data_IF_711437086187
#
_entry.id   IF_711437086187
#
_cell.length_a   1.000
_cell.length_b   1.000
_cell.length_c   1.000
_cell.angle_alpha   90.00
_cell.angle_beta   90.00
_cell.angle_gamma   90.00
#
_symmetry.space_group_name_H-M   'P 1'
#
loop_
_entity.id
_entity.type
_entity.pdbx_description
1 polymer ?
#
# COMPACT_ATOMS: atom_id res chain seq x y z
N UNK A 1 8.42 39.46 33.26
CA UNK A 1 7.30 37.99 33.30
C UNK A 1 6.15 38.41 31.93
N UNK A 2 7.06 37.81 30.88
CA UNK A 2 7.20 35.90 30.30
C UNK A 2 5.39 35.75 30.55
N UNK A 3 4.87 35.10 29.31
CA UNK A 3 5.38 34.70 28.54
C UNK A 3 3.73 34.56 27.23
N UNK A 4 4.36 35.01 26.41
CA UNK A 4 3.19 34.61 25.25
C UNK A 4 3.35 33.30 24.59
N UNK A 5 2.90 32.57 24.81
CA UNK A 5 2.59 31.12 24.37
C UNK A 5 2.10 30.80 22.71
N UNK A 6 3.32 31.29 22.30
CA UNK A 6 3.16 30.85 20.66
C UNK A 6 2.11 29.65 20.17
N UNK A 7 0.90 30.10 20.04
CA UNK A 7 0.52 29.43 18.50
C UNK A 7 1.47 28.67 17.24
N UNK A 8 1.95 27.53 17.50
CA UNK A 8 2.73 26.80 16.42
C UNK A 8 1.95 26.77 15.11
N UNK A 9 1.61 27.51 14.40
CA UNK A 9 1.11 27.90 13.32
C UNK A 9 1.87 26.11 12.30
N UNK A 10 1.04 25.13 12.57
CA UNK A 10 1.78 23.72 11.72
C UNK A 10 1.18 24.44 10.34
N UNK A 11 1.60 24.81 9.87
CA UNK A 11 1.73 25.37 8.37
C UNK A 11 1.27 23.73 7.71
N UNK A 12 0.45 23.73 6.76
CA UNK A 12 0.17 22.74 6.08
C UNK A 12 1.19 22.50 5.59
N UNK A 13 1.56 20.96 4.88
CA UNK A 13 2.62 20.31 4.30
C UNK A 13 2.41 20.92 2.99
N UNK A 14 3.22 21.61 2.58
CA UNK A 14 3.74 21.94 0.80
C UNK A 14 3.74 20.65 0.58
N UNK A 15 2.26 20.04 -0.31
CA UNK A 15 1.91 18.92 -1.43
C UNK A 15 3.15 18.97 -2.51
N UNK A 16 4.40 19.45 -2.33
CA UNK A 16 5.49 19.46 -3.54
C UNK A 16 5.37 17.72 -4.11
N UNK A 17 5.21 17.62 -5.45
CA UNK A 17 5.58 16.33 -6.41
C UNK A 17 6.86 16.03 -6.40
N UNK A 18 7.71 15.40 -5.36
CA UNK A 18 8.83 15.41 -5.73
C UNK A 18 10.23 14.12 -6.46
N UNK A 19 11.18 14.05 -6.44
CA UNK A 19 12.13 13.37 -6.97
C UNK A 19 11.63 12.04 -6.75
N UNK A 20 12.03 11.89 -5.91
CA UNK A 20 11.70 11.01 -4.30
C UNK A 20 10.17 9.62 -4.60
N UNK A 21 8.96 11.06 -5.06
CA UNK A 21 7.79 10.12 -5.11
C UNK A 21 7.80 10.04 -6.96
N UNK A 22 8.63 9.57 -7.44
CA UNK A 22 8.58 9.21 -9.12
C UNK A 22 8.87 7.79 -8.91
N UNK A 23 8.13 7.67 -9.22
CA UNK A 23 8.47 5.63 -9.69
C UNK A 23 9.55 5.71 -10.48
N UNK A 24 10.86 5.14 -10.63
CA UNK A 24 11.90 5.22 -11.32
C UNK A 24 12.97 3.98 -10.92
N UNK A 25 13.82 3.60 -12.64
CA UNK A 25 14.18 2.53 -12.47
C UNK A 25 13.96 1.32 -12.87
N UNK A 26 14.83 0.67 -13.25
CA UNK A 26 14.95 -0.43 -13.91
C UNK A 26 14.37 -1.95 -13.31
N UNK A 27 12.91 -2.16 -14.22
CA UNK A 27 12.42 -2.96 -13.76
C UNK A 27 11.43 -3.01 -12.37
N UNK A 28 11.19 -1.75 -12.51
CA UNK A 28 10.28 -1.05 -11.33
C UNK A 28 8.72 -1.13 -11.96
N UNK A 29 8.50 -0.75 -12.91
CA UNK A 29 7.13 -0.90 -13.58
C UNK A 29 6.62 -2.33 -13.61
N UNK A 30 7.98 -3.31 -14.04
CA UNK A 30 7.42 -4.86 -13.87
C UNK A 30 7.04 -5.25 -12.81
N UNK A 31 7.64 -4.64 -11.76
CA UNK A 31 7.86 -5.70 -10.29
C UNK A 31 6.10 -4.87 -9.97
N UNK A 32 5.78 -3.87 -10.43
CA UNK A 32 4.41 -3.20 -10.14
C UNK A 32 3.74 -3.84 -10.85
N UNK A 33 3.09 -4.88 -12.36
CA UNK A 33 2.74 -5.17 -12.84
C UNK A 33 2.51 -6.97 -12.18
N UNK A 34 3.77 -7.22 -12.12
CA UNK A 34 4.07 -8.90 -11.29
C UNK A 34 3.21 -8.93 -9.71
N UNK A 35 2.76 -7.43 -9.36
CA UNK A 35 2.20 -7.53 -8.13
C UNK A 35 0.29 -7.83 -8.63
N UNK A 36 0.38 -8.09 -9.33
CA UNK A 36 -1.05 -8.26 -10.29
C UNK A 36 -2.03 -8.01 -9.33
N UNK A 37 -2.38 -6.81 -9.18
CA UNK A 37 -3.09 -5.88 -8.64
C UNK A 37 -3.68 -4.78 -9.48
N UNK A 38 -4.80 -4.66 -10.01
CA UNK A 38 -5.14 -3.67 -10.93
C UNK A 38 -6.56 -3.48 -10.51
N UNK A 39 -6.67 -1.83 -10.94
CA UNK A 39 -8.19 -0.91 -10.76
C UNK A 39 -8.63 -0.38 -12.00
N UNK A 40 -9.20 -0.55 -12.85
CA UNK A 40 -9.39 0.00 -13.69
C UNK A 40 -10.64 1.52 -13.87
N UNK A 41 -10.79 2.37 -14.33
CA UNK A 41 -11.60 3.32 -14.41
C UNK A 41 -11.54 4.02 -16.21
N UNK A 42 -11.80 3.78 -17.02
CA UNK A 42 -12.21 3.75 -17.84
C UNK A 42 -11.02 3.59 -18.63
N UNK A 43 -10.21 4.60 -19.24
CA UNK A 43 -9.38 4.56 -20.05
C UNK A 43 -7.94 4.61 -19.12
N UNK A 44 -8.36 4.54 -17.94
CA UNK A 44 -6.78 4.67 -17.01
C UNK A 44 -7.15 3.25 -16.47
N UNK A 45 -5.85 2.99 -16.37
CA UNK A 45 -5.68 1.67 -14.87
C UNK A 45 -4.57 1.72 -13.91
N UNK A 46 -4.93 1.13 -12.89
CA UNK A 46 -4.17 1.76 -11.77
C UNK A 46 -3.29 0.31 -11.47
N UNK A 47 -2.46 0.38 -11.02
CA UNK A 47 -1.53 -1.07 -10.74
C UNK A 47 -0.79 -0.38 -9.28
N UNK A 48 -0.75 -1.55 -8.48
CA UNK A 48 0.22 -1.13 -7.36
C UNK A 48 0.43 -2.51 -6.81
N UNK A 49 2.19 -1.83 -5.52
CA UNK A 49 2.11 -2.88 -4.95
C UNK A 49 3.02 -2.14 -3.56
N UNK A 50 2.29 -3.03 -2.13
CA UNK A 50 3.38 -2.20 -0.88
C UNK A 50 4.71 -2.06 -1.38
N UNK A 51 5.27 -1.27 -0.75
CA UNK A 51 6.45 -1.23 -0.96
C UNK A 51 7.09 -2.00 0.35
N UNK A 52 8.17 -2.59 0.07
CA UNK A 52 8.88 -3.95 1.19
C UNK A 52 9.10 -2.86 2.58
N UNK A 53 8.58 -3.15 3.70
CA UNK A 53 8.67 -2.79 4.69
C UNK A 53 10.25 -2.52 5.29
N UNK A 54 11.15 -3.84 5.24
CA UNK A 54 12.32 -3.74 5.43
C UNK A 54 13.24 -2.40 4.65
N UNK A 55 12.82 -1.71 3.64
CA UNK A 55 13.16 -1.00 2.74
C UNK A 55 12.72 0.64 2.66
N UNK A 56 11.44 0.80 2.99
CA UNK A 56 10.83 1.58 3.65
C UNK A 56 10.73 2.24 4.83
N UNK A 57 11.44 4.01 4.79
CA UNK A 57 11.47 4.35 5.82
C UNK A 57 10.12 4.80 6.44
N UNK A 58 10.48 5.66 7.87
CA UNK A 58 9.22 6.15 8.84
C UNK A 58 8.95 7.20 8.21
N UNK A 59 9.05 7.59 7.18
CA UNK A 59 8.54 9.06 6.59
C UNK A 59 8.25 8.44 4.58
N UNK A 60 8.23 7.64 4.20
CA UNK A 60 8.46 6.98 2.98
C UNK A 60 7.24 7.30 2.47
N UNK A 61 6.90 7.80 1.49
CA UNK A 61 5.47 8.55 0.57
C UNK A 61 5.42 7.06 -0.53
N UNK A 62 3.95 7.29 -0.80
CA UNK A 62 3.61 6.47 -2.35
C UNK A 62 4.45 7.08 -3.44
N UNK A 63 4.48 6.12 -4.07
CA UNK A 63 5.35 7.02 -5.48
C UNK A 63 4.65 6.57 -6.57
N UNK A 64 4.90 7.21 -7.56
CA UNK A 64 4.05 7.15 -9.14
C UNK A 64 4.78 7.06 -10.27
N UNK A 65 4.23 6.36 -11.22
CA UNK A 65 5.11 5.69 -12.63
C UNK A 65 3.45 6.12 -13.11
N UNK A 66 3.88 7.05 -14.45
CA UNK A 66 3.11 7.32 -15.50
C UNK A 66 3.14 6.10 -16.67
N UNK A 67 2.16 5.69 -17.46
CA UNK A 67 2.65 5.10 -18.67
C UNK A 67 1.70 5.61 -19.52
N UNK A 68 1.55 6.39 -20.74
CA UNK A 68 1.00 6.55 -21.82
C UNK A 68 1.28 5.58 -22.80
N UNK A 69 -0.01 5.23 -23.50
CA UNK A 69 -0.33 4.13 -24.72
C UNK A 69 0.39 5.14 -25.82
N UNK A 70 0.94 4.29 -26.54
CA UNK A 70 1.11 5.55 -28.06
C UNK A 70 -0.15 6.26 -28.83
N UNK A 71 -1.29 5.43 -29.00
CA UNK A 71 -2.35 5.96 -29.34
C UNK A 71 -3.12 7.47 -28.35
N UNK A 72 -2.71 7.62 -27.60
CA UNK A 72 -2.85 8.59 -26.40
C UNK A 72 -3.22 10.07 -27.39
N UNK A 73 -2.55 10.38 -28.60
CA UNK A 73 -2.21 11.38 -29.32
C UNK A 73 -0.96 12.36 -29.11
N UNK A 74 -0.68 12.65 -29.69
CA UNK A 74 1.01 13.51 -29.66
C UNK A 74 1.07 13.81 -28.59
N UNK A 75 2.88 14.81 -28.60
CA UNK A 75 3.57 14.78 -27.10
C UNK A 75 2.93 16.02 -26.49
N UNK A 76 2.12 17.07 -27.09
CA UNK A 76 1.22 17.86 -26.01
C UNK A 76 0.41 17.43 -25.19
N UNK A 77 -0.69 16.33 -25.86
CA UNK A 77 -1.55 15.41 -25.53
C UNK A 77 -1.09 14.57 -24.20
N UNK A 78 -0.13 14.16 -24.41
CA UNK A 78 0.40 13.34 -23.36
C UNK A 78 1.07 13.51 -22.43
N UNK A 79 1.30 15.12 -22.62
CA UNK A 79 2.18 15.65 -21.63
C UNK A 79 1.52 16.82 -20.69
N UNK A 80 -0.21 17.05 -21.12
CA UNK A 80 -1.33 17.08 -20.10
C UNK A 80 -1.94 16.44 -19.68
N UNK A 81 -2.18 15.48 -20.25
CA UNK A 81 -2.29 14.35 -19.14
C UNK A 81 -1.27 13.72 -18.04
N UNK A 82 0.12 14.19 -18.52
CA UNK A 82 1.04 13.49 -17.39
C UNK A 82 1.07 14.41 -16.10
N UNK A 83 0.78 15.96 -16.71
CA UNK A 83 0.25 17.07 -15.76
C UNK A 83 -1.13 17.15 -15.08
N UNK A 84 -1.62 16.18 -15.51
CA UNK A 84 -3.42 16.89 -14.60
C UNK A 84 -2.41 15.46 -13.48
N UNK A 85 -2.27 14.16 -14.12
CA UNK A 85 -2.47 13.08 -13.12
C UNK A 85 -1.45 13.24 -11.54
N UNK A 86 -0.04 14.11 -12.42
CA UNK A 86 1.01 14.62 -10.99
C UNK A 86 0.44 15.54 -9.94
N UNK A 87 -0.46 16.45 -10.83
CA UNK A 87 -1.18 17.55 -9.67
C UNK A 87 -2.45 16.91 -9.11
N UNK A 88 -2.92 15.83 -9.74
CA UNK A 88 -4.28 15.22 -8.97
C UNK A 88 -3.59 14.26 -7.83
N UNK A 89 -2.39 13.77 -8.26
CA UNK A 89 -1.59 13.26 -7.47
C UNK A 89 -0.95 14.18 -6.12
N UNK A 90 -0.22 15.02 -6.70
CA UNK A 90 0.20 15.88 -5.31
C UNK A 90 -0.70 16.82 -4.59
N UNK A 91 -1.93 17.18 -5.01
CA UNK A 91 -3.05 17.78 -4.04
C UNK A 91 -3.74 16.55 -3.52
N UNK A 92 -3.75 14.90 -3.40
CA UNK A 92 -4.30 14.01 -2.54
C UNK A 92 -3.60 13.26 -2.14
N UNK A 93 -1.70 13.78 -2.24
CA UNK A 93 -1.12 13.33 -1.02
C UNK A 93 -1.36 12.81 0.36
N UNK A 94 -2.35 13.82 1.04
CA UNK A 94 -2.43 13.68 2.55
C UNK A 94 -3.94 12.49 2.72
N UNK A 95 -4.42 12.31 1.54
CA UNK A 95 -5.90 11.10 1.64
C UNK A 95 -5.28 9.75 0.80
N UNK A 96 -4.04 9.84 0.92
CA UNK A 96 -2.99 8.46 0.59
C UNK A 96 -3.58 7.40 1.70
N UNK A 97 -3.17 6.30 1.68
CA UNK A 97 -3.30 5.32 2.31
C UNK A 97 -2.19 5.30 3.24
N UNK A 98 -1.80 5.10 4.55
CA UNK A 98 -0.86 5.36 5.43
C UNK A 98 -0.53 4.44 6.03
N UNK A 99 -1.57 3.79 6.49
CA UNK A 99 -1.36 2.55 7.41
C UNK A 99 -0.67 1.01 6.59
N UNK A 100 -0.31 0.21 7.10
CA UNK A 100 0.13 -1.23 6.73
C UNK A 100 -1.18 -1.48 5.62
N UNK A 101 -0.96 -2.24 4.20
CA UNK A 101 0.61 -2.14 4.30
C UNK A 101 1.13 -0.98 2.56
N UNK A 102 0.33 -0.12 3.13
CA UNK A 102 0.81 1.34 2.73
C UNK A 102 2.52 1.51 3.33
N UNK A 103 3.42 2.72 2.36
CA UNK A 103 3.31 3.10 1.31
C UNK A 103 3.02 2.09 0.24
N UNK A 104 2.59 2.71 -0.95
CA UNK A 104 3.02 1.59 -2.76
C UNK A 104 3.78 2.45 -3.44
N UNK A 105 4.06 1.71 -4.27
CA UNK A 105 4.67 1.75 -5.70
C UNK A 105 3.12 1.60 -6.34
N UNK A 106 3.57 2.79 -7.38
CA UNK A 106 1.71 3.05 -7.70
C UNK A 106 2.03 2.99 -9.56
N UNK A 107 1.96 2.52 -10.21
CA UNK A 107 2.01 2.64 -11.89
C UNK A 107 0.25 2.63 -12.50
N UNK A 108 0.39 3.97 -12.75
CA UNK A 108 -1.16 4.41 -13.72
C UNK A 108 -0.73 4.55 -15.53
N UNK A 109 -1.33 3.78 -16.33
CA UNK A 109 -1.50 3.47 -17.60
C UNK A 109 -2.54 4.59 -18.12
N UNK A 110 -2.25 4.95 -19.04
CA UNK A 110 -3.36 6.10 -19.36
C UNK A 110 -3.73 5.59 -20.86
N UNK A 111 -4.91 5.29 -21.49
CA UNK A 111 -5.15 4.57 -23.03
C UNK A 111 -5.59 6.12 -23.49
N UNK A 112 -6.18 6.37 -24.88
CA UNK A 112 -6.85 7.13 -25.39
C UNK A 112 -8.04 7.53 -24.98
N UNK A 113 -8.35 8.69 -24.55
CA UNK A 113 -9.84 9.08 -24.15
C UNK A 113 -9.58 10.58 -24.29
N UNK A 114 -11.03 11.01 -24.02
CA UNK A 114 -11.05 12.73 -24.16
C UNK A 114 -10.43 12.83 -23.00
N UNK A 115 -9.68 14.30 -22.17
CA UNK A 115 -9.41 14.80 -21.65
C UNK A 115 -10.10 15.21 -20.17
N UNK A 116 -10.07 14.32 -19.05
CA UNK A 116 -10.71 14.16 -17.94
C UNK A 116 -10.58 15.61 -17.18
N UNK A 117 -11.52 16.34 -16.57
CA UNK A 117 -11.06 17.37 -15.35
C UNK A 117 -10.32 16.88 -14.67
N UNK A 118 -9.24 17.85 -13.76
CA UNK A 118 -8.51 17.66 -12.75
C UNK A 118 -9.36 16.77 -11.57
N UNK A 119 -10.34 17.46 -11.33
CA UNK A 119 -10.92 16.78 -10.66
C UNK A 119 -11.27 15.38 -10.56
N UNK A 120 -12.17 14.93 -11.98
CA UNK A 120 -12.20 13.39 -12.15
C UNK A 120 -10.95 12.77 -12.23
N UNK A 121 -9.88 13.25 -12.28
CA UNK A 121 -8.32 12.32 -12.55
C UNK A 121 -8.10 12.21 -10.86
N UNK A 122 -8.45 12.93 -9.69
CA UNK A 122 -7.93 12.74 -8.20
C UNK A 122 -8.91 12.01 -8.01
N UNK A 123 -10.61 11.95 -8.27
CA UNK A 123 -11.46 10.95 -7.99
C UNK A 123 -11.14 9.63 -8.65
N UNK A 124 -10.73 9.58 -9.35
CA UNK A 124 -10.45 7.87 -10.31
C UNK A 124 -8.59 7.55 -9.16
N UNK A 125 -8.26 8.72 -9.00
CA UNK A 125 -6.34 8.50 -8.23
C UNK A 125 -7.44 7.43 -7.11
N UNK A 126 -7.64 8.52 -6.01
CA UNK A 126 -8.33 8.02 -4.65
C UNK A 126 -9.16 6.74 -4.77
N UNK A 127 -10.52 6.53 -5.48
CA UNK A 127 -10.90 5.65 -5.61
C UNK A 127 -10.08 3.96 -5.96
N UNK A 128 -9.35 3.99 -6.59
CA UNK A 128 -7.82 3.22 -7.05
C UNK A 128 -7.15 3.08 -6.03
N UNK A 129 -6.61 4.09 -5.18
CA UNK A 129 -5.44 3.63 -4.29
C UNK A 129 -6.53 3.06 -3.07
N UNK A 130 -7.84 3.13 -2.72
CA UNK A 130 -8.77 2.66 -1.95
C UNK A 130 -9.31 1.34 -2.31
N UNK A 131 -9.15 1.10 -3.17
CA UNK A 131 -9.83 -0.29 -3.52
C UNK A 131 -8.15 -0.92 -3.54
N UNK A 132 -7.11 -0.72 -4.18
CA UNK A 132 -6.20 -1.69 -4.24
C UNK A 132 -5.62 -1.67 -2.80
N UNK A 133 -5.80 -0.83 -1.80
CA UNK A 133 -5.43 -1.23 -0.21
C UNK A 133 -5.92 -1.85 0.26
N UNK A 134 -7.83 -2.21 -0.14
CA UNK A 134 -8.08 -3.29 0.18
C UNK A 134 -8.23 -4.48 -0.26
N UNK A 135 -7.97 -4.31 -1.49
CA UNK A 135 -6.61 -5.49 -2.46
C UNK A 135 -5.33 -6.26 -1.16
N UNK A 136 -4.98 -5.60 -1.13
CA UNK A 136 -3.46 -6.15 -0.48
C UNK A 136 -3.71 -5.81 1.11
N UNK A 137 -4.22 -5.08 1.61
CA UNK A 137 -5.00 -5.60 3.28
C UNK A 137 -5.28 -6.60 3.24
N UNK A 138 -6.79 -7.57 2.44
CA UNK A 138 -6.68 -9.33 2.38
C UNK A 138 -5.89 -9.96 1.71
N UNK A 139 -4.59 -9.42 1.45
CA UNK A 139 -3.85 -10.65 0.80
C UNK A 139 -2.96 -10.59 2.17
N UNK A 140 -2.43 -9.66 2.53
CA UNK A 140 -1.26 -9.06 4.04
C UNK A 140 -2.37 -10.38 4.90
N UNK A 141 -3.77 -10.13 5.44
CA UNK A 141 -4.35 -11.04 6.49
C UNK A 141 -3.81 -12.70 6.00
N UNK A 142 -4.25 -12.94 5.26
CA UNK A 142 -4.16 -14.13 4.20
C UNK A 142 -2.74 -14.82 4.55
N UNK A 143 -1.62 -13.96 4.30
CA UNK A 143 -0.23 -14.17 4.80
C UNK A 143 0.00 -14.45 6.15
N UNK A 144 -0.76 -13.68 7.20
CA UNK A 144 -0.49 -13.48 8.18
C UNK A 144 -0.96 -15.26 9.13
N UNK A 145 -2.12 -15.29 8.15
CA UNK A 145 -3.00 -16.33 8.84
C UNK A 145 -2.22 -17.60 8.75
N UNK A 146 -1.88 -17.58 7.20
CA UNK A 146 -0.96 -18.58 7.02
C UNK A 146 0.10 -18.82 7.34
N UNK A 147 0.85 -18.33 7.83
CA UNK A 147 2.27 -17.97 8.27
C UNK A 147 1.87 -18.81 10.11
N UNK A 148 0.83 -18.08 10.61
CA UNK A 148 0.53 -18.39 11.90
C UNK A 148 -0.22 -19.62 11.95
N UNK A 149 -0.79 -20.35 11.15
CA UNK A 149 -1.22 -21.90 11.25
C UNK A 149 -0.02 -22.60 10.68
N UNK A 150 0.91 -22.74 9.74
CA UNK A 150 2.59 -23.15 9.75
C UNK A 150 2.86 -23.10 11.03
N UNK A 151 3.27 -22.08 11.65
CA UNK A 151 4.31 -22.34 12.82
C UNK A 151 3.59 -23.48 14.11
N UNK A 152 1.80 -23.49 14.40
CA UNK A 152 1.27 -24.29 15.25
C UNK A 152 1.34 -25.33 14.93
N UNK A 153 1.73 -25.61 13.45
CA UNK A 153 1.35 -27.10 12.84
C UNK A 153 2.98 -27.93 13.02
N UNK A 154 3.72 -26.69 13.40
CA UNK A 154 5.34 -26.98 13.29
C UNK A 154 5.66 -26.97 15.17
N UNK A 155 4.66 -26.89 15.73
CA UNK A 155 5.38 -26.94 17.53
C UNK A 155 4.83 -28.35 17.34
N UNK A 156 5.83 -29.23 18.33
CA UNK A 156 5.45 -30.21 18.80
C UNK A 156 4.21 -30.06 19.68
N UNK A 157 3.06 -31.01 19.47
CA UNK A 157 2.37 -31.15 20.81
C UNK A 157 2.43 -31.37 22.17
N UNK A 158 2.91 -30.53 22.60
CA UNK A 158 2.89 -31.15 23.93
C UNK A 158 1.39 -32.00 24.68
N UNK A 159 1.32 -32.96 24.79
CA UNK A 159 0.32 -33.46 25.19
C UNK A 159 0.64 -33.50 26.83
N UNK A 160 -0.41 -32.99 27.31
CA UNK A 160 -0.39 -32.98 28.86
C UNK A 160 -0.52 -34.43 29.63
N UNK A 161 0.67 -34.74 29.79
CA UNK A 161 0.97 -36.11 30.82
C UNK A 161 0.03 -36.44 32.07
N UNK A 162 -1.00 -37.15 31.60
CA UNK A 162 -1.77 -36.80 32.83
C UNK A 162 -1.12 -37.93 33.68
N UNK A 163 -0.29 -37.83 34.70
CA UNK A 163 0.62 -38.90 35.96
C UNK A 163 -0.56 -38.81 36.79
N UNK A 164 -1.07 -40.19 36.43
CA UNK A 164 -2.41 -40.41 37.79
C UNK A 164 -1.26 -40.87 38.73
N UNK A 165 -2.27 -39.69 40.17
CA UNK A 165 -1.37 -40.31 40.87
C UNK A 165 -1.59 -41.75 41.98
N UNK A 166 -0.80 -42.37 41.85
CA UNK A 166 -0.51 -43.76 42.66
C UNK A 166 -1.06 -43.59 44.09
N UNK A 167 -1.73 -44.39 44.07
CA UNK A 167 -2.95 -44.85 44.81
C UNK A 167 -2.06 -45.94 46.19
N UNK A 168 -1.33 -45.31 47.64
CA UNK A 168 -0.95 -46.49 48.32
C UNK A 168 -1.59 -47.45 48.72
N UNK A 169 -0.57 -48.59 48.76
CA UNK A 169 -1.09 -50.18 49.18
C UNK A 169 -0.87 -50.07 50.20
N UNK A 170 -1.76 -50.82 50.74
CA UNK A 170 -1.60 -51.39 52.14
C UNK A 170 -2.88 -52.74 51.84
N UNK A 171 -2.69 -53.72 52.31
CA UNK A 171 -2.59 -54.12 53.89
C UNK A 171 -1.68 -55.10 53.97
N UNK A 172 -1.24 -55.40 55.34
CA UNK A 172 -1.05 -56.60 56.07
C UNK A 172 -0.93 -56.94 57.77
N UNK A 173 -2.38 -57.37 57.80
CA UNK A 173 -2.21 -58.15 59.53
C UNK A 173 -1.81 -59.11 59.29
N UNK A 174 -0.41 -59.41 60.55
CA UNK A 174 -0.38 -60.51 61.27
C UNK A 174 0.66 -60.77 61.99
#
# INVERSE_FOLDING_TARGET
MAQIDGARSMSAPRNTFRASQRLQGNGAFKRVIDGRARIDCGAISFHAIPRDAAVARTNDLTRMGISIGRRAGGAAVRNRFKRLLREAFRLSQHEHPTAAPAPYDLMVIVRAHDELTLAQYRAHLLDALQRLHAIWMKRMHRKINASDADARAAMPSATPSTTTPDAPDSPRAH
#
